data_IF_618991369829
#
_entry.id   IF_618991369829
#
_cell.length_a   1.000
_cell.length_b   1.000
_cell.length_c   1.000
_cell.angle_alpha   90.00
_cell.angle_beta   90.00
_cell.angle_gamma   90.00
#
_symmetry.space_group_name_H-M   'P 1'
#
loop_
_entity.id
_entity.type
_entity.pdbx_description
1 polymer ?
#
# COMPACT_ATOMS: atom_id res chain seq x y z
N UNK A 1 -56.87 -4.51 11.27
CA UNK A 1 -56.05 -5.80 11.17
C UNK A 1 -56.28 -6.28 9.84
N UNK A 2 -55.33 -6.24 8.84
CA UNK A 2 -54.90 -7.09 7.36
C UNK A 2 -53.32 -7.88 8.07
N UNK A 3 -52.98 -8.73 7.58
CA UNK A 3 -51.80 -9.80 7.92
C UNK A 3 -51.37 -9.66 6.83
N UNK A 4 -50.53 -9.08 6.72
CA UNK A 4 -49.31 -9.47 5.29
C UNK A 4 -48.49 -10.78 5.43
N UNK A 5 -48.36 -11.54 4.38
CA UNK A 5 -48.25 -13.08 4.50
C UNK A 5 -46.72 -12.94 3.31
N UNK A 6 -45.54 -13.02 4.43
CA UNK A 6 -44.21 -12.94 3.48
C UNK A 6 -43.82 -14.23 2.95
N UNK A 7 -44.09 -13.88 1.74
CA UNK A 7 -43.64 -15.26 0.71
C UNK A 7 -42.16 -15.91 0.77
N UNK A 8 -41.84 -16.70 1.71
CA UNK A 8 -40.44 -16.80 1.30
C UNK A 8 -40.21 -17.84 0.40
N UNK A 9 -39.30 -17.52 -1.02
CA UNK A 9 -38.77 -18.47 -1.49
C UNK A 9 -37.65 -19.54 -1.51
N UNK A 10 -37.85 -20.52 -1.60
CA UNK A 10 -37.26 -21.99 -0.90
C UNK A 10 -35.61 -21.92 -1.63
N UNK A 11 -34.64 -22.30 -0.70
CA UNK A 11 -33.48 -22.73 -1.00
C UNK A 11 -32.85 -23.35 -2.07
N UNK A 12 -32.30 -23.61 -2.89
CA UNK A 12 -32.35 -24.67 -3.93
C UNK A 12 -30.59 -25.45 -3.30
N UNK A 13 -31.03 -26.63 -3.11
CA UNK A 13 -30.17 -27.59 -2.67
C UNK A 13 -28.87 -28.05 -4.08
N UNK A 14 -28.04 -27.74 -3.81
CA UNK A 14 -26.96 -28.45 -4.68
C UNK A 14 -26.49 -29.50 -4.48
N UNK A 15 -27.36 -30.58 -5.20
CA UNK A 15 -26.56 -32.05 -5.00
C UNK A 15 -25.80 -31.91 -5.86
N UNK A 16 -24.61 -32.73 -6.13
CA UNK A 16 -23.31 -32.94 -6.91
C UNK A 16 -23.84 -34.51 -7.08
N UNK A 17 -24.68 -35.27 -8.32
CA UNK A 17 -24.75 -36.32 -8.79
C UNK A 17 -23.80 -36.65 -9.94
N UNK A 18 -22.71 -37.13 -9.70
CA UNK A 18 -21.91 -37.96 -10.58
C UNK A 18 -22.95 -39.36 -11.62
N UNK A 19 -23.08 -38.50 -12.93
CA UNK A 19 -23.48 -39.69 -13.90
C UNK A 19 -22.32 -40.04 -14.75
N UNK A 20 -22.32 -41.69 -14.69
CA UNK A 20 -21.29 -42.34 -15.89
C UNK A 20 -21.47 -41.97 -17.46
N UNK A 21 -21.12 -41.90 -17.86
CA UNK A 21 -21.02 -41.39 -19.82
C UNK A 21 -21.17 -43.14 -20.04
N UNK A 22 -22.68 -43.35 -20.41
CA UNK A 22 -22.56 -44.38 -21.11
C UNK A 22 -22.68 -43.92 -22.71
N UNK A 23 -22.07 -44.72 -23.54
CA UNK A 23 -21.88 -44.44 -25.04
C UNK A 23 -22.81 -45.26 -25.88
N UNK A 24 -23.27 -44.95 -27.18
CA UNK A 24 -23.94 -45.14 -27.85
C UNK A 24 -23.80 -45.97 -28.61
N UNK A 25 -24.48 -46.87 -28.42
CA UNK A 25 -24.52 -48.12 -30.07
C UNK A 25 -24.59 -47.99 -31.32
N UNK A 26 -23.48 -49.08 -31.97
CA UNK A 26 -22.95 -48.47 -33.55
C UNK A 26 -24.22 -49.10 -34.49
N UNK A 27 -25.01 -47.92 -34.61
CA UNK A 27 -25.71 -48.01 -36.22
C UNK A 27 -25.10 -47.31 -36.88
N UNK A 28 -25.19 -48.10 -38.28
CA UNK A 28 -24.34 -47.27 -39.48
C UNK A 28 -22.86 -48.16 -39.78
N UNK A 29 -22.55 -48.58 -40.72
CA UNK A 29 -21.52 -49.05 -41.30
C UNK A 29 -20.27 -47.58 -41.94
N UNK A 30 -21.35 -46.77 -42.57
CA UNK A 30 -20.43 -45.57 -43.88
C UNK A 30 -19.97 -44.41 -43.33
N UNK A 31 -19.78 -44.18 -41.37
CA UNK A 31 -19.12 -43.08 -41.08
C UNK A 31 -18.01 -43.78 -40.37
N UNK A 32 -17.67 -44.67 -40.13
CA UNK A 32 -16.07 -45.07 -39.61
C UNK A 32 -15.02 -44.39 -39.93
N UNK A 33 -14.65 -44.89 -41.34
CA UNK A 33 -13.62 -44.21 -41.63
C UNK A 33 -13.15 -42.57 -41.62
N UNK A 34 -14.27 -42.05 -41.35
CA UNK A 34 -14.40 -40.43 -41.04
C UNK A 34 -14.23 -40.04 -40.00
N UNK A 35 -14.45 -40.80 -38.60
CA UNK A 35 -13.98 -41.13 -37.43
C UNK A 35 -12.78 -41.48 -37.32
N UNK A 36 -12.07 -42.06 -37.51
CA UNK A 36 -10.93 -42.95 -37.49
C UNK A 36 -10.03 -42.44 -38.24
N UNK A 37 -9.92 -41.33 -38.96
CA UNK A 37 -9.20 -40.06 -39.91
C UNK A 37 -9.34 -38.95 -38.34
N UNK A 38 -10.16 -38.91 -38.22
CA UNK A 38 -10.14 -37.76 -37.28
C UNK A 38 -9.43 -37.73 -35.66
N UNK A 39 -9.58 -39.23 -35.35
CA UNK A 39 -9.11 -39.65 -33.77
C UNK A 39 -7.70 -39.54 -34.57
N UNK A 40 -6.99 -40.47 -35.34
CA UNK A 40 -5.70 -40.27 -36.29
C UNK A 40 -4.89 -38.63 -36.18
N UNK A 41 -5.70 -37.98 -36.81
CA UNK A 41 -5.23 -36.72 -36.69
C UNK A 41 -5.16 -36.11 -35.67
N UNK A 42 -5.95 -36.16 -34.37
CA UNK A 42 -5.56 -35.78 -32.96
C UNK A 42 -4.71 -36.38 -32.36
N UNK A 43 -4.48 -37.62 -32.68
CA UNK A 43 -3.16 -38.44 -32.22
C UNK A 43 -1.64 -37.95 -32.49
N UNK A 44 -1.69 -37.68 -34.16
CA UNK A 44 -0.79 -36.95 -34.56
C UNK A 44 -0.13 -36.15 -34.27
N UNK A 45 -1.62 -34.93 -33.91
CA UNK A 45 -1.25 -33.31 -33.41
C UNK A 45 -1.05 -33.86 -32.09
N UNK A 46 -1.30 -34.18 -31.26
CA UNK A 46 -0.96 -34.62 -29.56
C UNK A 46 0.85 -35.06 -29.96
N UNK A 47 0.86 -36.11 -30.87
CA UNK A 47 2.07 -36.40 -31.00
C UNK A 47 3.43 -35.58 -31.43
N UNK A 48 2.60 -34.34 -32.07
CA UNK A 48 3.63 -33.64 -32.75
C UNK A 48 3.47 -32.19 -31.25
N UNK A 49 2.59 -32.24 -30.90
CA UNK A 49 2.95 -31.28 -29.74
C UNK A 49 3.83 -31.65 -28.52
N UNK A 50 4.19 -32.94 -28.50
CA UNK A 50 4.75 -33.96 -27.29
C UNK A 50 6.61 -33.19 -27.92
N UNK A 51 6.58 -33.93 -29.30
CA UNK A 51 7.44 -33.63 -30.20
C UNK A 51 8.35 -32.04 -30.05
N UNK A 52 7.34 -31.37 -30.25
CA UNK A 52 7.89 -30.10 -30.03
C UNK A 52 8.31 -29.21 -28.92
N UNK A 53 7.60 -29.91 -27.14
CA UNK A 53 7.80 -29.33 -26.27
C UNK A 53 9.16 -30.23 -25.60
N UNK A 54 9.29 -31.34 -25.71
CA UNK A 54 10.44 -32.06 -25.72
C UNK A 54 11.80 -32.08 -26.70
N UNK A 55 11.59 -31.42 -27.79
CA UNK A 55 12.56 -31.23 -28.70
C UNK A 55 14.02 -30.57 -27.91
N UNK A 56 14.95 -30.68 -27.81
CA UNK A 56 16.53 -30.02 -27.29
C UNK A 56 16.56 -28.66 -27.76
N UNK A 57 15.86 -28.30 -29.20
CA UNK A 57 16.23 -26.75 -29.62
C UNK A 57 14.79 -26.22 -28.71
N UNK A 58 13.81 -26.43 -28.70
CA UNK A 58 12.50 -25.95 -27.19
C UNK A 58 13.30 -25.67 -25.89
N UNK A 59 13.81 -26.46 -25.81
CA UNK A 59 14.43 -26.46 -24.55
C UNK A 59 15.83 -25.09 -24.34
N UNK A 60 16.59 -25.40 -25.43
CA UNK A 60 17.75 -24.46 -26.06
C UNK A 60 16.85 -23.12 -25.93
N UNK A 61 15.78 -23.03 -26.57
CA UNK A 61 15.26 -21.98 -26.93
C UNK A 61 14.95 -20.94 -25.44
N UNK A 62 13.97 -21.96 -25.13
CA UNK A 62 13.25 -21.93 -23.14
C UNK A 62 14.73 -20.82 -22.42
N UNK A 63 15.82 -21.76 -22.60
CA UNK A 63 17.02 -20.94 -21.81
C UNK A 63 17.81 -19.81 -22.84
N UNK A 64 17.42 -19.55 -23.78
CA UNK A 64 17.76 -18.78 -24.82
C UNK A 64 16.78 -17.03 -24.66
N UNK A 65 15.98 -17.36 -23.99
CA UNK A 65 14.69 -16.17 -23.96
C UNK A 65 14.89 -15.62 -22.55
N UNK A 66 15.63 -16.18 -21.54
CA UNK A 66 15.95 -15.78 -20.48
C UNK A 66 17.04 -15.02 -20.34
N UNK A 67 17.49 -13.98 -20.98
CA UNK A 67 18.20 -13.23 -20.83
C UNK A 67 18.41 -11.80 -20.67
N UNK A 68 18.44 -11.34 -19.73
CA UNK A 68 18.59 -10.09 -19.22
C UNK A 68 17.41 -9.50 -18.77
N UNK A 69 17.32 -8.85 -17.40
CA UNK A 69 17.42 -8.56 -16.59
C UNK A 69 18.41 -9.22 -15.38
N UNK A 70 19.28 -8.47 -15.01
CA UNK A 70 20.97 -8.74 -14.54
C UNK A 70 20.72 -7.69 -13.37
N UNK A 71 20.47 -8.51 -12.04
CA UNK A 71 20.66 -8.25 -10.88
C UNK A 71 21.90 -9.21 -10.34
N UNK A 72 23.06 -8.12 -10.83
CA UNK A 72 24.33 -8.74 -9.99
C UNK A 72 24.81 -7.89 -8.73
N UNK A 73 24.83 -8.21 -7.74
CA UNK A 73 25.48 -8.47 -7.31
C UNK A 73 25.33 -9.52 -6.09
N UNK A 74 26.15 -10.28 -5.71
CA UNK A 74 26.61 -11.01 -4.05
C UNK A 74 27.02 -10.25 -3.28
N UNK A 75 26.61 -10.42 -1.96
CA UNK A 75 26.49 -10.12 -0.40
C UNK A 75 25.32 -10.30 0.61
N UNK A 76 24.71 -11.72 -0.10
CA UNK A 76 24.08 -12.14 0.93
C UNK A 76 24.93 -12.32 2.39
N UNK A 77 25.15 -11.22 3.32
CA UNK A 77 25.64 -11.71 4.30
C UNK A 77 24.08 -12.43 5.30
N UNK A 78 23.59 -13.50 5.26
CA UNK A 78 23.29 -13.92 6.37
C UNK A 78 23.89 -13.09 8.14
N UNK A 79 23.02 -12.32 8.30
CA UNK A 79 23.57 -12.27 9.85
C UNK A 79 22.85 -13.22 11.25
N UNK A 80 23.82 -13.54 11.60
CA UNK A 80 24.03 -15.02 12.65
C UNK A 80 24.08 -13.70 13.32
N UNK A 81 23.03 -13.25 14.66
CA UNK A 81 23.20 -12.49 15.57
C UNK A 81 24.25 -13.13 16.55
N UNK A 82 25.23 -12.51 16.66
CA UNK A 82 25.90 -13.02 18.04
C UNK A 82 25.39 -12.03 19.26
N UNK A 83 25.30 -12.28 20.24
CA UNK A 83 25.04 -11.76 21.31
C UNK A 83 26.70 -11.30 22.06
N UNK A 84 27.25 -10.10 21.63
CA UNK A 84 28.07 -9.79 22.67
C UNK A 84 27.56 -8.39 23.78
N UNK A 85 27.75 -9.37 25.02
CA UNK A 85 27.99 -8.08 26.10
C UNK A 85 29.18 -7.77 26.15
N UNK A 86 28.76 -6.64 26.35
CA UNK A 86 30.19 -5.54 26.96
C UNK A 86 29.50 -4.30 27.85
N UNK A 87 30.49 -4.32 29.08
CA UNK A 87 30.40 -2.92 30.13
C UNK A 87 30.63 -1.64 29.61
N UNK A 88 29.98 -0.57 30.34
CA UNK A 88 30.40 0.52 30.48
C UNK A 88 29.98 1.27 31.77
N UNK A 89 31.32 1.78 32.23
CA UNK A 89 31.29 2.37 33.33
C UNK A 89 30.42 3.40 33.61
N UNK A 90 30.19 3.80 34.99
CA UNK A 90 29.56 4.79 35.56
C UNK A 90 30.60 6.08 35.92
N UNK A 91 30.32 7.18 35.52
CA UNK A 91 31.00 8.23 36.21
C UNK A 91 30.15 9.48 35.88
N UNK A 92 30.26 10.28 37.28
CA UNK A 92 28.67 11.02 37.20
C UNK A 92 28.99 12.43 37.08
N UNK A 93 27.46 13.06 36.43
CA UNK A 93 27.21 14.80 36.68
C UNK A 93 26.27 15.24 36.95
N UNK A 94 25.95 15.90 38.66
CA UNK A 94 24.95 16.37 38.73
C UNK A 94 24.56 17.41 37.70
N UNK A 95 23.49 18.14 37.49
CA UNK A 95 21.91 18.23 38.51
C UNK A 95 20.89 18.56 37.01
N UNK A 96 19.69 18.74 37.75
CA UNK A 96 18.69 19.69 37.30
C UNK A 96 17.72 18.79 37.29
N UNK A 97 16.34 19.11 38.06
CA UNK A 97 15.23 18.43 38.88
C UNK A 97 13.87 18.27 37.67
N UNK A 98 13.71 16.57 38.65
CA UNK A 98 12.65 16.02 37.93
C UNK A 98 12.38 14.89 38.47
N UNK A 99 11.31 15.28 39.56
CA UNK A 99 11.05 13.69 40.61
C UNK A 99 10.04 12.59 39.78
N UNK A 100 10.20 12.21 38.72
CA UNK A 100 9.53 11.54 37.87
C UNK A 100 10.35 10.30 37.53
N UNK A 101 11.62 10.29 37.58
CA UNK A 101 12.53 9.38 36.83
C UNK A 101 13.03 7.82 37.05
N UNK A 102 13.10 7.89 38.23
CA UNK A 102 14.18 6.65 38.83
C UNK A 102 13.59 5.46 38.63
N UNK A 103 12.20 4.80 38.98
CA UNK A 103 11.29 3.91 39.19
C UNK A 103 11.28 3.13 37.57
N UNK A 104 10.78 4.19 36.57
CA UNK A 104 10.63 4.11 35.29
C UNK A 104 12.12 3.31 34.16
N UNK A 105 13.17 4.51 34.45
CA UNK A 105 13.98 4.39 33.80
C UNK A 105 15.01 3.18 33.95
N UNK A 106 14.69 2.69 35.48
CA UNK A 106 15.19 1.26 35.88
C UNK A 106 14.87 -0.17 35.20
N UNK A 107 13.74 0.21 35.03
CA UNK A 107 12.95 -1.02 34.16
C UNK A 107 12.90 -1.24 32.99
N UNK A 108 13.79 -0.03 31.91
CA UNK A 108 13.80 0.24 31.14
C UNK A 108 15.61 -0.10 30.17
N UNK A 109 16.13 -0.50 31.12
CA UNK A 109 17.63 -0.69 30.88
C UNK A 109 18.20 -1.98 30.69
N UNK A 110 16.91 -2.97 30.99
CA UNK A 110 17.79 -4.58 31.01
C UNK A 110 16.03 -5.31 29.47
N UNK A 111 15.74 -4.41 28.37
CA UNK A 111 14.94 -5.41 27.82
C UNK A 111 15.54 -5.09 26.39
N UNK A 112 15.85 -6.52 25.68
CA UNK A 112 16.48 -6.61 24.56
C UNK A 112 15.00 -5.94 24.08
N UNK A 113 15.17 -4.76 22.84
CA UNK A 113 14.00 -3.72 22.46
C UNK A 113 13.77 -4.27 21.03
N UNK A 114 12.07 -4.65 20.95
CA UNK A 114 11.29 -5.06 20.49
C UNK A 114 10.96 -3.63 19.96
N UNK A 115 11.20 -2.73 20.35
CA UNK A 115 10.27 -1.19 20.83
C UNK A 115 11.08 -0.08 20.52
N UNK A 116 11.66 0.60 19.33
CA UNK A 116 12.56 2.23 19.30
C UNK A 116 11.20 2.77 19.80
N UNK A 117 10.73 2.86 21.13
CA UNK A 117 10.15 4.13 21.74
C UNK A 117 10.03 5.46 20.92
N UNK A 118 9.46 6.63 20.33
CA UNK A 118 9.47 7.77 19.88
C UNK A 118 8.65 8.61 19.90
N UNK A 119 8.12 8.19 21.01
CA UNK A 119 6.92 8.89 21.06
C UNK A 119 6.94 10.82 21.43
N UNK A 120 8.06 10.92 21.99
CA UNK A 120 8.50 12.22 22.34
C UNK A 120 9.11 12.75 21.06
N UNK A 121 9.57 12.63 20.12
CA UNK A 121 9.97 12.86 18.69
C UNK A 121 8.80 13.79 18.11
N UNK A 122 8.96 15.58 17.45
CA UNK A 122 8.37 16.11 16.85
C UNK A 122 7.93 15.32 15.91
N UNK A 123 6.53 14.71 15.34
CA UNK A 123 6.51 14.19 14.13
C UNK A 123 6.43 15.07 12.87
N UNK A 124 6.54 16.48 13.12
CA UNK A 124 6.37 17.13 11.72
C UNK A 124 7.82 17.83 11.36
N UNK A 125 8.62 17.66 12.19
CA UNK A 125 10.26 17.55 12.09
C UNK A 125 10.72 17.15 11.06
N UNK A 126 11.25 17.33 9.89
CA UNK A 126 12.42 16.15 9.18
C UNK A 126 13.41 15.55 10.03
N UNK A 127 13.12 14.70 9.70
CA UNK A 127 14.17 13.54 10.59
C UNK A 127 14.41 12.09 9.99
N UNK A 128 15.85 11.62 9.23
CA UNK A 128 15.78 10.58 8.86
C UNK A 128 16.08 9.19 10.08
N UNK A 129 16.10 7.87 9.25
CA UNK A 129 16.45 6.73 10.49
C UNK A 129 18.00 7.04 10.34
N UNK A 130 18.14 6.35 11.78
CA UNK A 130 19.05 6.38 12.21
C UNK A 130 20.72 5.93 11.27
N UNK A 131 21.82 6.34 10.75
CA UNK A 131 22.70 5.43 9.38
C UNK A 131 23.42 4.41 10.19
N UNK A 132 22.89 3.55 10.96
CA UNK A 132 22.95 2.29 11.36
C UNK A 132 21.80 0.89 10.73
N UNK A 133 20.70 1.84 10.36
CA UNK A 133 19.59 1.42 9.40
C UNK A 133 19.88 0.99 8.01
N UNK A 134 20.82 0.30 7.75
CA UNK A 134 21.47 0.61 6.32
C UNK A 134 20.66 -0.14 5.21
N UNK A 135 19.25 -1.18 5.39
CA UNK A 135 18.47 -1.21 4.80
C UNK A 135 17.31 -0.46 4.31
N UNK A 136 17.25 0.79 5.31
CA UNK A 136 16.42 1.81 5.02
C UNK A 136 16.93 3.03 4.42
N UNK A 137 18.06 2.65 4.55
CA UNK A 137 19.28 3.97 3.68
C UNK A 137 19.13 3.51 2.52
N UNK A 138 19.75 2.11 2.36
CA UNK A 138 19.87 1.31 0.40
C UNK A 138 18.28 1.28 0.11
N UNK A 139 16.74 1.38 0.51
CA UNK A 139 15.89 1.58 -0.03
C UNK A 139 15.53 2.91 -0.52
N UNK A 140 16.24 4.01 0.53
CA UNK A 140 15.86 5.20 0.23
C UNK A 140 16.62 5.53 -0.92
N UNK A 141 17.90 5.01 -1.19
CA UNK A 141 18.17 5.69 -2.36
C UNK A 141 17.83 4.93 -3.81
N UNK A 142 17.73 4.19 -3.11
CA UNK A 142 17.52 3.01 -4.61
C UNK A 142 15.54 3.81 -4.88
N UNK A 143 14.78 4.37 -3.97
CA UNK A 143 13.73 5.24 -4.93
C UNK A 143 14.14 6.65 -5.46
N UNK A 144 15.41 7.37 -4.84
CA UNK A 144 15.69 8.39 -5.63
C UNK A 144 16.02 8.06 -7.04
N UNK A 145 16.75 7.00 -7.17
CA UNK A 145 17.09 6.39 -7.84
C UNK A 145 15.85 6.23 -9.06
N UNK A 146 15.01 5.72 -8.95
CA UNK A 146 13.49 5.63 -9.67
C UNK A 146 12.95 6.84 -9.97
N UNK A 147 12.74 7.88 -9.13
CA UNK A 147 12.41 8.95 -9.23
C UNK A 147 13.26 10.16 -10.59
N UNK A 148 14.66 9.78 -10.04
CA UNK A 148 15.74 9.96 -11.51
C UNK A 148 15.50 8.86 -12.67
N UNK A 149 15.19 7.94 -12.45
CA UNK A 149 15.07 7.36 -14.07
C UNK A 149 13.55 7.86 -14.56
N UNK A 150 12.38 7.69 -13.63
CA UNK A 150 10.83 8.26 -14.13
C UNK A 150 11.18 9.65 -15.13
N UNK A 151 12.19 10.70 -13.98
CA UNK A 151 12.14 12.20 -14.92
C UNK A 151 13.13 12.00 -16.28
N UNK A 152 13.82 10.85 -16.10
CA UNK A 152 15.02 10.59 -17.37
C UNK A 152 13.95 10.37 -18.88
N UNK A 153 12.50 9.94 -18.44
CA UNK A 153 12.21 9.33 -19.01
C UNK A 153 11.51 10.05 -20.51
N UNK A 154 11.71 9.87 -21.56
CA UNK A 154 11.63 11.00 -23.02
C UNK A 154 9.95 10.95 -23.48
N UNK A 155 8.60 11.18 -22.88
CA UNK A 155 7.26 11.96 -23.76
C UNK A 155 7.56 11.88 -25.05
N UNK A 156 8.83 11.46 -25.76
CA UNK A 156 8.70 11.81 -27.41
C UNK A 156 8.52 10.65 -28.10
N UNK A 157 6.83 10.25 -27.77
CA UNK A 157 6.05 8.98 -28.24
C UNK A 157 4.65 9.24 -28.49
N UNK A 158 4.23 10.09 -27.58
CA UNK A 158 2.68 10.12 -27.62
C UNK A 158 2.90 12.11 -27.70
N UNK A 159 2.08 12.06 -28.62
CA UNK A 159 1.59 14.05 -29.11
C UNK A 159 0.75 14.40 -28.02
N UNK A 160 1.99 15.93 -27.63
CA UNK A 160 1.76 16.46 -26.08
C UNK A 160 0.49 16.89 -26.74
N UNK A 161 0.01 16.87 -27.60
CA UNK A 161 -1.95 17.52 -28.09
C UNK A 161 -2.50 16.20 -28.06
N UNK A 162 -2.49 14.92 -26.83
CA UNK A 162 -3.76 14.27 -26.77
C UNK A 162 -4.21 14.30 -25.37
N UNK A 163 -5.53 15.16 -25.52
CA UNK A 163 -6.39 15.25 -24.27
C UNK A 163 -6.37 14.21 -23.25
N UNK A 164 -6.49 13.15 -24.14
CA UNK A 164 -6.77 11.69 -23.69
C UNK A 164 -5.67 11.42 -22.10
N UNK A 165 -4.50 12.23 -22.03
CA UNK A 165 -3.61 11.66 -21.16
C UNK A 165 -4.02 11.29 -19.78
N UNK A 166 -3.11 10.91 -18.96
CA UNK A 166 -3.58 11.27 -17.33
C UNK A 166 -2.50 11.43 -16.58
N UNK A 167 -3.03 12.03 -15.74
CA UNK A 167 -1.63 11.54 -14.28
C UNK A 167 -0.26 11.14 -13.99
N UNK A 168 0.52 11.09 -13.83
CA UNK A 168 1.31 10.16 -12.89
C UNK A 168 1.01 9.74 -11.98
N UNK A 169 0.72 8.85 -11.46
CA UNK A 169 0.04 8.42 -10.07
C UNK A 169 1.25 7.86 -9.30
N UNK A 170 1.74 8.83 -7.84
CA UNK A 170 3.24 8.51 -6.60
C UNK A 170 2.46 8.25 -5.78
N UNK A 171 2.49 6.92 -5.37
CA UNK A 171 2.20 6.38 -3.47
C UNK A 171 3.22 6.58 -3.26
N UNK A 172 2.72 7.48 -1.72
CA UNK A 172 3.35 7.60 -0.80
C UNK A 172 3.25 6.94 0.32
N UNK A 173 3.96 6.51 1.30
CA UNK A 173 3.87 5.59 2.54
C UNK A 173 4.23 4.84 3.25
N UNK A 174 4.26 4.34 4.05
CA UNK A 174 4.66 3.10 4.77
C UNK A 174 4.53 1.84 4.62
N UNK A 175 4.46 0.95 5.23
CA UNK A 175 4.96 -0.47 5.05
C UNK A 175 3.78 -1.17 4.10
N UNK A 176 2.75 -0.55 4.33
CA UNK A 176 1.49 -0.92 3.61
C UNK A 176 1.37 -0.30 2.01
N UNK A 177 2.44 0.65 1.70
CA UNK A 177 2.19 1.33 0.68
C UNK A 177 3.54 0.06 -0.31
N UNK A 178 5.01 0.25 0.86
CA UNK A 178 5.77 -0.35 -0.17
C UNK A 178 5.36 -2.11 -0.08
N UNK A 179 4.24 -2.36 0.46
CA UNK A 179 3.59 -3.75 0.04
C UNK A 179 2.83 -3.69 -1.29
N UNK A 180 2.74 -3.36 -2.08
CA UNK A 180 2.67 -2.84 -3.73
C UNK A 180 3.52 -3.26 -4.63
N UNK A 181 4.73 -3.31 -4.11
CA UNK A 181 6.24 -4.00 -4.27
C UNK A 181 6.21 -5.65 -4.04
N UNK A 182 5.68 -6.28 -3.32
CA UNK A 182 5.69 -7.14 -2.32
C UNK A 182 6.85 -7.16 -1.62
N UNK A 183 7.32 -6.19 -1.13
CA UNK A 183 8.66 -6.12 -0.46
C UNK A 183 8.41 -5.41 0.90
N UNK A 184 9.51 -5.36 2.05
CA UNK A 184 9.66 -4.65 3.31
C UNK A 184 11.21 -4.55 3.09
N UNK A 185 11.43 -3.46 3.24
CA UNK A 185 12.73 -2.69 3.27
C UNK A 185 13.52 -3.00 1.94
N UNK A 186 12.55 -3.05 0.93
CA UNK A 186 12.94 -3.48 -0.37
C UNK A 186 13.11 -4.81 -0.70
N UNK A 187 13.35 -5.62 0.75
CA UNK A 187 13.23 -7.39 0.26
C UNK A 187 11.95 -8.27 0.45
N UNK A 188 12.33 -9.46 0.29
CA UNK A 188 10.63 -10.05 0.11
C UNK A 188 10.68 -10.42 1.93
N UNK A 189 9.52 -10.40 2.44
CA UNK A 189 9.29 -9.99 3.43
C UNK A 189 8.83 -11.08 4.68
N UNK A 190 9.30 -11.24 5.24
CA UNK A 190 9.72 -12.94 6.23
C UNK A 190 8.66 -13.36 6.92
N UNK A 191 8.65 -14.03 7.70
CA UNK A 191 6.93 -14.92 7.67
C UNK A 191 6.22 -14.29 8.75
N UNK A 192 6.76 -13.04 9.42
CA UNK A 192 5.55 -12.11 10.34
C UNK A 192 4.55 -11.84 9.67
N UNK A 193 5.24 -11.43 8.37
CA UNK A 193 3.86 -10.58 7.63
C UNK A 193 2.83 -11.59 6.65
N UNK A 194 3.08 -13.02 7.57
CA UNK A 194 2.17 -13.95 7.41
C UNK A 194 1.96 -14.15 5.89
N UNK A 195 2.40 -13.71 5.08
CA UNK A 195 2.41 -14.09 3.08
C UNK A 195 2.75 -15.48 2.84
N UNK A 196 1.83 -15.98 2.38
CA UNK A 196 2.64 -17.10 1.56
C UNK A 196 3.67 -17.09 0.26
N UNK A 197 4.39 -18.03 0.69
CA UNK A 197 5.96 -17.91 -0.64
C UNK A 197 5.11 -16.61 -1.83
N UNK A 198 4.58 -17.21 -2.12
CA UNK A 198 3.92 -16.66 -4.05
C UNK A 198 2.88 -15.38 -3.47
N UNK A 199 2.72 -14.45 -2.11
CA UNK A 199 1.84 -13.44 -2.22
C UNK A 199 2.47 -12.17 -2.73
N UNK A 200 4.05 -12.04 -2.36
CA UNK A 200 4.63 -11.05 -2.95
C UNK A 200 4.51 -10.71 -4.46
N UNK A 201 4.41 -11.81 -4.96
CA UNK A 201 4.13 -11.86 -6.81
C UNK A 201 2.76 -11.95 -6.98
N UNK A 202 1.91 -12.30 -6.21
CA UNK A 202 0.45 -12.04 -6.57
C UNK A 202 -0.06 -10.57 -6.27
N UNK A 203 0.81 -9.48 -5.16
CA UNK A 203 0.20 -8.20 -4.68
C UNK A 203 0.90 -7.54 -6.16
N UNK A 204 2.12 -7.94 -6.50
CA UNK A 204 2.27 -7.22 -7.87
C UNK A 204 1.88 -7.07 -8.87
N UNK A 205 1.09 -8.16 -8.63
CA UNK A 205 0.20 -8.32 -9.98
C UNK A 205 -1.58 -7.98 -9.94
N UNK A 206 -1.58 -8.08 -8.60
CA UNK A 206 -3.03 -6.75 -7.94
C UNK A 206 -2.28 -5.51 -8.55
N UNK A 207 -1.29 -4.99 -8.38
CA UNK A 207 -1.07 -3.56 -8.74
C UNK A 207 -0.80 -3.36 -10.14
N UNK A 208 -0.01 -4.35 -11.13
CA UNK A 208 -0.23 -4.13 -12.30
C UNK A 208 -1.83 -4.35 -13.04
N UNK A 209 -2.42 -5.07 -12.42
CA UNK A 209 -3.66 -4.93 -13.01
C UNK A 209 -4.44 -3.46 -12.74
N UNK A 210 -4.14 -2.93 -11.75
CA UNK A 210 -5.39 -1.76 -10.91
C UNK A 210 -4.36 -0.38 -11.50
N UNK A 211 -3.00 -0.39 -11.60
CA UNK A 211 -2.74 0.65 -11.87
C UNK A 211 -1.40 0.86 -12.34
N UNK A 212 -0.87 -0.79 -13.04
CA UNK A 212 0.76 -0.81 -13.64
C UNK A 212 0.17 -0.51 -15.38
N UNK A 213 1.65 -0.94 -16.18
CA UNK A 213 1.23 -0.74 -17.43
C UNK A 213 0.20 -0.72 -18.54
N UNK A 214 -0.57 -2.39 -17.96
CA UNK A 214 -1.34 -2.74 -18.27
C UNK A 214 -3.05 -2.79 -18.14
N UNK A 215 -3.05 -1.65 -17.09
CA UNK A 215 -4.25 -0.96 -16.73
C UNK A 215 -4.94 0.13 -17.49
N UNK A 216 -6.18 0.76 -17.60
CA UNK A 216 -6.75 1.59 -18.17
C UNK A 216 -6.22 2.79 -17.86
N UNK A 217 -5.41 2.68 -16.60
CA UNK A 217 -4.92 3.89 -15.87
C UNK A 217 -3.51 3.88 -17.08
N UNK A 218 -2.60 2.85 -16.45
CA UNK A 218 -1.09 2.96 -16.62
C UNK A 218 -1.41 3.21 -18.39
N UNK A 219 -1.86 2.65 -19.40
CA UNK A 219 -2.00 2.82 -20.63
C UNK A 219 -1.81 4.27 -20.94
N UNK A 220 -2.70 5.26 -20.11
CA UNK A 220 -3.51 6.85 -20.53
C UNK A 220 -2.23 7.33 -19.93
N UNK A 221 -1.53 6.91 -18.69
CA UNK A 221 -0.73 7.54 -18.26
C UNK A 221 0.67 8.51 -18.59
N UNK A 222 0.52 9.65 -18.16
CA UNK A 222 2.28 10.53 -19.26
C UNK A 222 3.80 9.75 -18.68
N UNK A 223 3.40 9.46 -17.27
CA UNK A 223 4.44 8.42 -16.84
C UNK A 223 3.88 7.25 -16.07
N UNK A 224 4.95 6.34 -16.28
CA UNK A 224 4.47 4.89 -14.97
C UNK A 224 4.78 5.40 -13.67
N UNK A 225 3.16 4.73 -13.53
CA UNK A 225 3.33 5.32 -11.39
C UNK A 225 4.85 4.88 -10.99
N UNK A 226 4.85 5.25 -9.41
CA UNK A 226 5.71 5.32 -8.75
C UNK A 226 5.29 4.41 -7.26
N UNK A 227 6.16 3.65 -6.77
CA UNK A 227 5.43 3.41 -5.43
C UNK A 227 6.69 3.22 -4.38
N UNK A 228 6.33 4.81 -3.76
CA UNK A 228 7.74 5.28 -2.84
C UNK A 228 7.59 5.23 -1.23
N UNK A 229 6.79 3.75 -1.12
CA UNK A 229 6.73 3.31 0.83
C UNK A 229 8.20 2.71 1.05
N UNK A 230 8.07 3.40 2.45
CA UNK A 230 9.37 2.44 3.10
C UNK A 230 8.63 1.91 4.24
N UNK A 231 8.76 0.31 4.66
CA UNK A 231 8.32 -0.20 6.27
C UNK A 231 8.78 0.49 7.31
N UNK A 232 7.95 0.77 7.82
CA UNK A 232 7.90 1.53 9.45
C UNK A 232 8.09 3.09 9.32
N UNK A 233 8.38 3.52 8.20
CA UNK A 233 8.08 4.75 7.46
C UNK A 233 7.42 5.72 8.73
N UNK A 234 7.17 6.67 9.13
CA UNK A 234 6.49 7.51 10.24
C UNK A 234 6.54 9.13 9.46
N UNK A 235 5.78 9.89 9.53
CA UNK A 235 5.40 10.92 9.05
C UNK A 235 6.77 12.24 8.87
N UNK A 236 7.46 12.27 10.03
CA UNK A 236 8.91 12.64 10.37
C UNK A 236 9.86 12.36 9.59
N UNK A 237 10.25 10.93 9.17
CA UNK A 237 11.04 10.55 7.93
C UNK A 237 10.84 10.52 6.90
N UNK A 238 9.33 10.37 6.30
CA UNK A 238 8.93 10.63 5.21
C UNK A 238 8.41 12.24 4.81
N UNK A 239 8.76 13.24 6.08
CA UNK A 239 8.84 14.52 5.02
C UNK A 239 10.65 14.64 4.71
N UNK A 240 11.42 13.71 5.74
CA UNK A 240 12.77 14.14 5.13
C UNK A 240 12.80 13.49 3.96
N UNK A 241 12.79 12.35 3.48
CA UNK A 241 12.44 11.34 2.38
C UNK A 241 12.62 12.22 1.23
N UNK A 242 10.89 13.07 1.52
CA UNK A 242 10.63 14.02 -0.06
C UNK A 242 11.47 15.29 -0.21
N UNK A 243 12.05 15.67 0.49
CA UNK A 243 12.78 16.77 0.90
C UNK A 243 14.36 16.57 0.15
N UNK A 244 14.73 15.17 0.71
CA UNK A 244 16.06 14.22 -0.28
C UNK A 244 16.07 13.76 -1.21
N UNK A 245 15.28 13.78 -2.15
CA UNK A 245 15.18 13.34 -3.58
C UNK A 245 14.10 12.41 -4.36
N UNK A 246 13.43 11.92 -2.97
CA UNK A 246 12.01 11.13 -3.40
C UNK A 246 11.02 11.79 -4.01
N UNK A 247 11.03 13.36 -3.97
CA UNK A 247 10.34 14.08 -4.99
C UNK A 247 10.52 14.57 -6.11
N UNK A 248 9.11 13.78 -7.17
CA UNK A 248 9.64 14.66 -9.01
C UNK A 248 9.47 16.02 -8.74
N UNK A 249 10.84 16.45 -9.50
CA UNK A 249 10.87 18.06 -9.78
C UNK A 249 10.93 18.18 -11.27
N UNK A 250 10.65 17.27 -12.18
CA UNK A 250 10.54 17.75 -13.95
C UNK A 250 9.03 18.13 -13.59
N UNK A 251 8.78 19.43 -14.78
CA UNK A 251 7.77 19.54 -15.34
C UNK A 251 7.49 17.99 -16.59
N UNK A 252 6.44 17.94 -16.27
CA UNK A 252 6.03 16.60 -17.43
C UNK A 252 5.28 17.24 -18.62
N UNK A 253 4.35 18.10 -18.41
CA UNK A 253 3.29 18.60 -19.86
C UNK A 253 4.40 19.94 -20.62
N UNK A 254 3.99 20.49 -21.93
CA UNK A 254 4.59 21.66 -22.14
C UNK A 254 4.00 22.97 -21.55
N UNK A 255 4.30 24.30 -21.54
CA UNK A 255 4.13 24.91 -20.98
C UNK A 255 2.10 25.22 -21.48
N UNK A 256 2.36 25.01 -22.36
CA UNK A 256 0.48 25.42 -23.11
C UNK A 256 -0.56 24.68 -22.38
N UNK A 257 -0.03 23.39 -21.45
CA UNK A 257 -0.68 22.46 -20.89
C UNK A 257 -0.41 22.73 -19.29
N UNK A 258 0.47 23.57 -19.03
CA UNK A 258 0.93 23.76 -17.51
C UNK A 258 -0.41 23.41 -16.69
N UNK A 259 -1.44 24.21 -16.97
CA UNK A 259 -2.84 24.23 -15.81
C UNK A 259 -3.60 22.70 -15.78
N UNK A 260 -2.86 21.84 -16.30
CA UNK A 260 -3.40 20.40 -16.21
C UNK A 260 -2.70 19.54 -15.13
N UNK A 261 -3.20 18.95 -14.11
CA UNK A 261 -2.69 18.33 -13.37
C UNK A 261 -1.58 16.79 -14.17
N UNK A 262 -0.73 17.11 -13.78
CA UNK A 262 0.45 15.85 -14.20
C UNK A 262 0.50 15.03 -13.51
N UNK A 263 0.35 15.17 -12.02
CA UNK A 263 0.57 14.13 -10.93
C UNK A 263 -0.37 14.35 -9.92
N UNK A 264 -0.43 13.02 -9.64
CA UNK A 264 -1.61 12.76 -8.25
C UNK A 264 -1.16 11.96 -7.38
N UNK A 265 -1.05 12.60 -5.88
CA UNK A 265 -0.37 11.91 -5.20
C UNK A 265 -1.15 10.89 -4.00
N UNK A 266 -0.96 9.55 -4.30
CA UNK A 266 -1.68 8.49 -3.17
C UNK A 266 -1.21 8.39 -2.20
N UNK A 267 -2.01 9.02 -0.55
CA UNK A 267 -0.71 8.80 0.14
C UNK A 267 -1.58 8.38 1.50
N UNK A 268 -0.71 7.51 2.14
CA UNK A 268 -1.60 6.65 3.16
C UNK A 268 0.33 6.66 4.37
N UNK A 269 -0.26 7.20 5.55
CA UNK A 269 0.47 7.25 6.75
C UNK A 269 0.53 7.15 7.89
N UNK A 270 0.65 7.40 9.08
CA UNK A 270 0.53 7.16 10.26
C UNK A 270 0.58 6.43 11.50
N UNK A 271 0.53 5.17 10.52
CA UNK A 271 0.18 4.04 11.70
C UNK A 271 1.25 4.07 12.61
N UNK A 272 2.51 3.76 11.80
CA UNK A 272 4.02 3.56 12.67
C UNK A 272 4.18 4.83 13.48
N UNK A 273 3.25 5.91 13.23
CA UNK A 273 3.63 7.17 14.51
C UNK A 273 2.66 6.06 15.77
N UNK A 274 1.97 6.09 15.83
CA UNK A 274 1.23 5.35 16.65
C UNK A 274 1.76 3.77 17.42
N UNK A 275 1.74 3.17 16.00
CA UNK A 275 2.87 2.04 16.97
C UNK A 275 4.50 1.93 17.25
N UNK A 276 4.59 3.47 16.80
CA UNK A 276 5.82 3.47 18.07
C UNK A 276 6.02 4.63 19.33
N UNK A 277 4.54 4.85 19.83
CA UNK A 277 4.29 5.22 21.02
C UNK A 277 3.85 7.19 20.84
N UNK A 278 3.54 7.40 20.15
CA UNK A 278 2.94 8.93 19.76
C UNK A 278 1.12 8.81 19.83
N UNK A 279 0.95 9.76 20.63
CA UNK A 279 -0.44 9.95 20.90
C UNK A 279 -1.01 10.70 19.36
N UNK A 280 -2.55 10.34 19.16
CA UNK A 280 -3.41 10.53 18.24
C UNK A 280 -2.95 12.15 17.81
N UNK A 281 -2.67 13.01 19.14
CA UNK A 281 -2.85 14.37 18.29
C UNK A 281 -1.03 15.00 18.10
N UNK A 282 -0.39 14.21 18.32
CA UNK A 282 0.83 14.32 17.75
C UNK A 282 0.99 13.55 16.64
N UNK A 283 0.23 12.52 16.20
CA UNK A 283 0.27 11.75 14.89
C UNK A 283 -0.15 12.80 14.13
N UNK A 284 -1.29 13.30 14.26
CA UNK A 284 -2.24 14.65 13.14
C UNK A 284 -2.02 15.21 13.05
N UNK A 285 -0.66 15.63 13.80
CA UNK A 285 0.19 17.11 13.45
C UNK A 285 1.41 16.76 12.19
N UNK A 286 1.87 15.46 12.90
CA UNK A 286 2.63 14.72 11.71
C UNK A 286 2.02 14.76 9.96
N UNK A 287 0.72 14.04 10.27
CA UNK A 287 0.08 13.87 8.56
C UNK A 287 -0.28 15.47 8.01
N UNK A 288 -1.20 16.18 8.95
CA UNK A 288 -0.78 17.56 8.65
C UNK A 288 0.41 17.86 7.68
N UNK A 289 1.82 18.03 8.30
CA UNK A 289 2.77 18.67 7.93
C UNK A 289 3.41 17.52 6.45
N UNK A 290 3.12 16.09 6.48
CA UNK A 290 3.63 15.67 5.49
C UNK A 290 2.59 16.13 4.24
N UNK A 291 1.32 16.12 4.22
CA UNK A 291 0.22 16.48 3.55
C UNK A 291 0.65 18.17 2.91
N UNK A 292 1.10 18.95 3.80
CA UNK A 292 1.36 20.49 3.59
C UNK A 292 2.55 20.38 2.71
N UNK A 293 3.88 19.65 3.39
CA UNK A 293 5.05 19.38 2.40
C UNK A 293 4.68 19.12 1.36
N UNK A 294 4.20 18.18 0.92
CA UNK A 294 3.89 17.65 -0.25
C UNK A 294 3.11 18.67 -1.31
N UNK A 295 2.30 19.63 -1.28
CA UNK A 295 1.65 20.38 -1.35
C UNK A 295 2.48 21.82 -1.80
N UNK A 296 3.49 21.74 -0.67
CA UNK A 296 4.38 22.89 -0.97
C UNK A 296 5.82 22.60 -1.98
N UNK A 297 6.08 21.55 -1.81
CA UNK A 297 7.04 21.13 -2.96
C UNK A 297 6.58 20.98 -4.73
N UNK A 298 4.88 20.49 -4.57
CA UNK A 298 4.03 20.58 -5.72
C UNK A 298 4.47 22.35 -6.24
N UNK A 299 3.60 23.25 -5.30
CA UNK A 299 3.61 24.55 -5.91
C UNK A 299 4.82 25.09 -6.41
N UNK A 300 6.27 24.91 -5.50
CA UNK A 300 7.71 25.15 -5.92
C UNK A 300 8.02 24.56 -7.22
N UNK A 301 7.81 23.06 -7.88
CA UNK A 301 8.22 22.23 -8.67
C UNK A 301 7.44 23.02 -9.88
N UNK A 302 6.11 22.88 -9.64
CA UNK A 302 5.10 23.13 -11.08
C UNK A 302 3.74 24.24 -10.81
N UNK A 303 4.43 25.10 -10.44
CA UNK A 303 3.57 26.63 -9.97
C UNK A 303 2.56 26.86 -10.67
N UNK A 304 2.20 26.58 -11.82
CA UNK A 304 1.04 26.52 -12.79
C UNK A 304 -0.02 25.10 -13.17
N UNK A 305 0.54 23.89 -12.12
CA UNK A 305 -0.28 23.30 -12.56
C UNK A 305 -0.67 23.34 -11.03
N UNK A 306 -2.41 22.37 -11.17
CA UNK A 306 -3.12 22.38 -9.79
C UNK A 306 -2.15 20.91 -9.03
N UNK A 307 -1.80 20.73 -7.89
CA UNK A 307 -1.71 19.95 -7.05
C UNK A 307 -2.92 19.01 -6.82
N UNK A 308 -2.96 17.27 -6.58
CA UNK A 308 -3.82 16.79 -6.19
C UNK A 308 -3.59 15.39 -5.76
N UNK A 309 -4.04 15.26 -4.46
CA UNK A 309 -3.87 14.00 -3.33
C UNK A 309 -5.27 13.49 -3.23
N UNK A 310 -4.72 12.11 -3.23
CA UNK A 310 -6.05 11.00 -2.63
C UNK A 310 -5.47 10.56 -1.84
N UNK A 311 -6.21 11.22 -0.18
CA UNK A 311 -5.32 11.07 1.08
C UNK A 311 -6.09 9.98 1.66
N UNK A 312 -5.75 8.81 2.33
CA UNK A 312 -6.22 7.47 3.15
C UNK A 312 -5.86 8.04 4.44
N UNK A 313 -7.33 7.77 4.98
CA UNK A 313 -7.48 7.35 7.03
C UNK A 313 -6.64 6.10 6.85
N UNK A 314 -6.01 6.35 8.22
CA UNK A 314 -5.23 5.21 8.59
C UNK A 314 -6.45 3.86 8.66
N UNK A 315 -5.67 2.87 8.15
CA UNK A 315 -6.40 1.83 8.21
C UNK A 315 -6.69 1.03 9.34
N UNK A 316 -7.72 -0.09 9.72
CA UNK A 316 -7.73 -0.63 10.67
C UNK A 316 -6.82 -1.43 10.65
N UNK A 317 -6.43 -2.07 12.10
CA UNK A 317 -5.22 -3.35 12.32
C UNK A 317 -5.59 -3.78 13.71
N UNK A 318 -5.32 -5.05 13.98
CA UNK A 318 -5.73 -5.77 14.76
C UNK A 318 -4.87 -6.79 15.74
N UNK A 319 -3.85 -6.07 15.39
CA UNK A 319 -2.24 -6.71 15.94
C UNK A 319 -2.11 -5.99 17.54
N UNK A 320 -3.23 -5.84 18.77
CA UNK A 320 -3.38 -5.61 19.44
C UNK A 320 -2.05 -6.04 20.57
N UNK A 321 -1.41 -7.20 20.55
CA UNK A 321 -0.27 -7.36 21.00
C UNK A 321 0.71 -6.78 21.09
N UNK A 322 0.61 -5.47 19.91
CA UNK A 322 1.77 -4.63 20.12
C UNK A 322 1.51 -3.51 20.75
N UNK A 323 0.40 -3.42 20.54
CA UNK A 323 -0.60 -2.08 22.15
C UNK A 323 0.05 -2.26 23.07
N UNK A 324 -0.45 -3.45 23.62
CA UNK A 324 0.05 -4.15 24.84
C UNK A 324 1.50 -3.76 25.66
N UNK A 325 1.93 -3.65 24.23
CA UNK A 325 3.75 -3.83 24.85
C UNK A 325 4.65 -2.01 24.75
N UNK A 326 3.08 -1.01 24.81
CA UNK A 326 3.65 0.10 24.25
C UNK A 326 3.86 0.32 25.74
N UNK A 327 3.13 -0.39 27.21
CA UNK A 327 3.44 0.34 28.17
C UNK A 327 4.32 -0.32 29.12
N UNK A 328 5.34 0.16 29.88
CA UNK A 328 5.67 1.91 29.92
C UNK A 328 6.37 2.42 28.38
N UNK A 329 6.62 3.33 28.00
CA UNK A 329 5.81 4.42 28.92
C UNK A 329 4.65 5.18 28.47
N UNK A 330 4.00 4.53 27.70
CA UNK A 330 2.40 4.57 27.18
C UNK A 330 1.53 3.98 27.22
N UNK A 331 0.86 4.13 28.77
CA UNK A 331 -0.08 3.52 29.36
C UNK A 331 -1.53 4.23 28.63
N UNK A 332 -2.96 3.35 28.93
CA UNK A 332 -4.29 3.95 28.84
C UNK A 332 -4.40 4.26 30.21
N UNK A 333 -3.96 4.07 31.22
CA UNK A 333 -3.28 4.52 32.93
C UNK A 333 -2.07 4.46 33.06
N UNK A 334 -1.29 5.93 33.57
CA UNK A 334 -0.59 5.36 33.21
C UNK A 334 0.07 5.68 34.35
N UNK A 335 -1.10 6.19 36.10
CA UNK A 335 -0.88 5.66 37.17
C UNK A 335 -1.36 4.29 37.76
N UNK A 336 -2.26 3.44 37.03
CA UNK A 336 -2.23 2.17 37.59
C UNK A 336 -1.86 1.63 36.17
N UNK A 337 -0.28 1.84 35.32
CA UNK A 337 0.50 0.74 34.70
C UNK A 337 -0.87 0.28 33.99
N UNK A 338 -1.52 0.22 33.40
CA UNK A 338 -2.42 -0.16 32.46
C UNK A 338 -2.19 -0.14 30.99
N UNK A 339 -2.17 -1.27 30.37
CA UNK A 339 -1.71 -1.22 29.18
C UNK A 339 -2.70 -0.79 27.83
N UNK A 340 -2.94 -0.23 27.11
CA UNK A 340 -3.58 0.02 25.90
C UNK A 340 -4.09 -1.27 25.38
N UNK A 341 -5.31 -1.63 25.01
CA UNK A 341 -5.75 -3.08 24.43
C UNK A 341 -5.63 -3.51 23.31
N UNK A 342 -5.80 -1.84 22.60
CA UNK A 342 -5.69 -2.13 21.52
C UNK A 342 -5.48 -0.49 20.10
N UNK A 343 -4.79 -0.46 19.25
CA UNK A 343 -5.15 0.54 18.36
C UNK A 343 -6.13 1.04 17.98
N UNK A 344 -7.19 0.54 17.87
CA UNK A 344 -8.20 0.96 17.35
C UNK A 344 -8.81 2.57 18.31
N UNK A 345 -9.05 2.56 19.44
CA UNK A 345 -9.32 3.81 19.69
C UNK A 345 -8.61 5.12 19.22
N UNK A 346 -7.19 4.79 19.29
CA UNK A 346 -6.03 6.04 18.95
C UNK A 346 -6.40 6.29 16.87
N UNK A 347 -6.99 5.33 16.53
CA UNK A 347 -7.05 5.42 14.96
C UNK A 347 -8.07 6.09 14.85
N UNK A 348 -9.34 5.27 15.19
CA UNK A 348 -10.06 6.15 15.24
C UNK A 348 -10.47 7.82 15.50
N UNK A 349 -9.71 8.34 16.74
CA UNK A 349 -9.48 9.42 17.33
C UNK A 349 -8.30 10.20 16.01
N UNK A 350 -7.41 9.83 15.44
CA UNK A 350 -6.60 10.26 14.44
C UNK A 350 -7.60 10.41 12.81
N UNK A 351 -8.27 9.15 12.73
CA UNK A 351 -9.39 9.74 11.21
C UNK A 351 -10.58 10.71 11.57
N UNK A 352 -11.16 10.70 12.54
CA UNK A 352 -12.30 11.68 13.25
C UNK A 352 -11.88 12.95 12.86
N UNK A 353 -10.68 13.49 13.11
CA UNK A 353 -10.03 14.63 12.95
C UNK A 353 -9.12 15.41 11.23
N UNK A 354 -8.98 13.96 10.41
CA UNK A 354 -8.99 14.19 9.22
C UNK A 354 -9.04 15.18 8.08
N UNK A 355 -10.95 15.46 8.18
CA UNK A 355 -11.40 16.44 7.62
C UNK A 355 -11.15 17.60 7.94
N UNK A 356 -10.78 17.89 8.87
CA UNK A 356 -10.02 19.27 9.67
C UNK A 356 -9.09 19.94 9.12
N UNK A 357 -7.98 18.58 9.15
CA UNK A 357 -6.56 18.75 8.35
C UNK A 357 -6.71 19.30 6.68
N UNK A 358 -7.10 18.27 6.31
CA UNK A 358 -7.63 18.56 4.98
C UNK A 358 -7.99 19.92 4.22
N UNK A 359 -8.84 20.29 4.93
CA UNK A 359 -9.57 21.83 4.61
C UNK A 359 -8.79 22.45 4.84
N UNK A 360 -7.90 22.46 6.21
CA UNK A 360 -6.89 23.53 6.23
C UNK A 360 -5.59 23.55 4.98
N UNK A 361 -5.48 22.51 4.45
CA UNK A 361 -4.94 21.93 3.05
C UNK A 361 -5.19 23.04 2.24
N UNK A 362 -6.77 22.88 1.98
CA UNK A 362 -7.15 23.16 1.01
C UNK A 362 -7.44 24.92 1.21
N UNK A 363 -7.32 25.49 1.91
CA UNK A 363 -7.54 27.03 2.76
C UNK A 363 -6.22 27.47 2.40
N UNK A 364 -4.63 26.94 2.68
CA UNK A 364 -3.91 27.41 2.27
C UNK A 364 -3.23 26.93 0.88
N UNK A 365 -3.94 26.24 0.26
CA UNK A 365 -3.70 25.96 -1.67
C UNK A 365 -5.08 25.68 -2.07
N UNK A 366 -5.51 26.87 -2.56
CA UNK A 366 -6.86 26.81 -2.87
C UNK A 366 -7.04 25.89 -4.30
N UNK A 367 -6.07 26.00 -5.29
CA UNK A 367 -5.73 25.13 -6.22
C UNK A 367 -5.61 23.76 -6.65
N UNK A 368 -5.23 23.31 -5.11
CA UNK A 368 -5.25 21.95 -5.06
C UNK A 368 -6.63 20.93 -5.26
N UNK A 369 -6.71 20.21 -5.93
CA UNK A 369 -7.33 18.70 -5.39
C UNK A 369 -7.25 17.99 -4.44
N UNK A 370 -8.43 17.68 -3.65
CA UNK A 370 -8.04 16.91 -2.54
C UNK A 370 -8.78 16.00 -1.93
N UNK A 371 -8.89 14.83 -2.30
CA UNK A 371 -10.16 13.78 -1.24
C UNK A 371 -9.36 13.27 -0.32
N UNK A 372 -10.26 12.51 0.40
CA UNK A 372 -10.33 11.88 1.82
C UNK A 372 -10.81 10.26 1.39
N UNK A 373 -9.77 9.38 1.88
CA UNK A 373 -10.96 7.79 1.72
C UNK A 373 -11.29 7.57 3.22
N UNK A 374 -12.11 7.54 3.37
CA UNK A 374 -12.41 6.97 4.64
C UNK A 374 -12.95 5.62 4.82
N UNK A 375 -12.83 5.05 5.77
CA UNK A 375 -13.43 3.68 6.71
C UNK A 375 -14.65 3.36 6.53
N UNK A 376 -15.59 4.38 6.76
CA UNK A 376 -16.85 4.83 6.92
C UNK A 376 -17.94 4.28 5.64
N UNK A 377 -19.04 3.96 6.23
CA UNK A 377 -20.01 3.28 5.89
C UNK A 377 -20.97 4.41 4.63
N UNK A 378 -21.52 4.11 3.70
CA UNK A 378 -21.99 5.49 2.81
C UNK A 378 -23.61 5.42 3.66
N UNK A 379 -24.06 4.74 4.78
CA UNK A 379 -25.06 4.71 5.68
C UNK A 379 -25.16 6.00 6.62
N UNK A 380 -23.80 5.67 6.87
CA UNK A 380 -22.71 6.79 7.85
C UNK A 380 -23.12 8.56 7.54
N UNK A 381 -23.88 8.91 6.84
CA UNK A 381 -24.30 9.90 5.66
C UNK A 381 -23.38 10.37 4.81
N UNK A 382 -24.35 10.40 4.03
CA UNK A 382 -23.70 11.81 2.98
C UNK A 382 -23.78 12.65 3.52
N UNK A 383 -22.94 13.41 4.82
CA UNK A 383 -22.98 14.72 5.28
C UNK A 383 -21.91 15.19 4.50
N UNK A 384 -22.16 16.18 3.59
CA UNK A 384 -21.36 17.05 3.37
C UNK A 384 -21.00 18.03 4.08
N UNK A 385 -19.25 17.87 4.35
CA UNK A 385 -18.62 18.44 5.85
C UNK A 385 -18.88 19.89 5.23
N UNK A 386 -19.31 21.07 5.65
CA UNK A 386 -19.47 22.00 5.43
C UNK A 386 -19.09 22.50 4.99
N UNK A 387 -17.53 22.25 4.35
CA UNK A 387 -16.72 23.24 3.68
C UNK A 387 -16.00 22.27 2.55
N UNK A 388 -16.52 21.56 1.45
CA UNK A 388 -16.11 20.81 0.35
C UNK A 388 -15.07 20.27 -0.10
N UNK A 389 -14.50 19.56 0.94
CA UNK A 389 -13.31 18.41 0.69
C UNK A 389 -14.32 17.19 0.37
N UNK A 390 -13.99 16.50 -0.69
CA UNK A 390 -14.69 15.03 -1.30
C UNK A 390 -13.84 14.43 -0.30
N UNK A 391 -15.23 13.41 0.21
CA UNK A 391 -14.91 11.99 1.07
C UNK A 391 -15.46 11.16 0.57
N UNK A 392 -14.69 9.92 0.11
CA UNK A 392 -15.24 8.77 -0.72
C UNK A 392 -15.25 7.91 0.88
N UNK A 393 -16.36 7.55 0.71
CA UNK A 393 -17.10 6.30 1.89
C UNK A 393 -16.75 5.09 1.19
N UNK A 394 -16.07 4.02 1.74
CA UNK A 394 -15.49 3.31 1.40
C UNK A 394 -15.69 1.69 1.75
N UNK A 395 -15.89 1.80 2.89
CA UNK A 395 -16.47 0.53 4.10
C UNK A 395 -15.69 -0.39 3.61
N UNK A 396 -16.15 -1.28 3.80
CA UNK A 396 -15.34 -2.95 2.96
C UNK A 396 -14.13 -2.65 2.07
N UNK A 397 -14.12 -1.85 1.27
CA UNK A 397 -12.94 -1.57 0.49
C UNK A 397 -12.09 -0.73 1.53
N UNK A 398 -11.91 -0.43 2.28
CA UNK A 398 -11.33 -0.23 3.41
C UNK A 398 -10.73 -1.34 4.61
N UNK A 399 -11.86 -2.49 4.47
CA UNK A 399 -11.24 -3.41 5.75
C UNK A 399 -12.49 -3.35 7.05
N UNK A 400 -13.03 -2.05 6.87
CA UNK A 400 -14.31 -2.01 8.00
C UNK A 400 -14.98 -3.44 7.94
N UNK A 401 -14.74 -4.39 7.77
CA UNK A 401 -15.24 -5.65 7.91
C UNK A 401 -15.53 -6.22 9.44
N UNK A 402 -16.76 -7.05 9.64
CA UNK A 402 -17.76 -6.96 10.95
C UNK A 402 -16.93 -8.08 11.13
N UNK A 403 -16.52 -8.99 10.72
CA UNK A 403 -15.89 -10.65 11.18
C UNK A 403 -14.18 -10.28 11.30
N UNK A 404 -14.05 -10.87 12.20
CA UNK A 404 -12.25 -11.32 12.45
C UNK A 404 -12.16 -12.10 12.02
N UNK A 405 -12.33 -13.27 11.00
CA UNK A 405 -12.22 -13.96 9.70
C UNK A 405 -11.79 -13.69 8.77
N UNK A 406 -13.07 -12.78 8.44
CA UNK A 406 -12.78 -11.96 7.01
C UNK A 406 -11.82 -10.88 6.79
N UNK A 407 -11.96 -9.92 8.16
CA UNK A 407 -10.21 -9.05 8.55
C UNK A 407 -9.67 -10.40 8.24
N UNK A 408 -8.74 -11.43 9.44
CA UNK A 408 -7.28 -11.79 8.99
C UNK A 408 -7.49 -12.62 7.15
N UNK A 409 -8.89 -12.42 6.62
CA UNK A 409 -7.99 -13.78 5.38
C UNK A 409 -8.01 -12.02 4.25
N UNK A 410 -7.72 -10.70 4.42
CA UNK A 410 -7.73 -9.88 3.83
C UNK A 410 -6.25 -9.54 4.53
N UNK A 411 -5.99 -9.14 6.05
CA UNK A 411 -4.89 -8.66 6.47
C UNK A 411 -4.11 -9.74 7.86
N UNK A 412 -3.63 -10.94 7.06
CA UNK A 412 -3.13 -11.96 7.77
C UNK A 412 -2.60 -11.88 9.17
N UNK A 413 -1.56 -10.73 8.88
CA UNK A 413 -0.65 -10.11 9.78
C UNK A 413 -1.70 -9.22 11.21
N UNK A 414 -2.94 -9.01 10.64
CA UNK A 414 -3.41 -8.11 11.33
C UNK A 414 -3.42 -6.65 10.80
N UNK A 415 -2.40 -6.34 10.10
CA UNK A 415 -1.90 -5.11 9.84
C UNK A 415 -1.56 -4.63 8.59
N UNK A 416 -0.80 -5.79 7.71
CA UNK A 416 -1.08 -5.63 6.07
C UNK A 416 -1.57 -6.43 5.33
N UNK A 417 -2.02 -5.77 4.50
CA UNK A 417 -2.95 -6.53 3.55
C UNK A 417 -2.34 -7.28 2.63
N UNK A 418 -2.84 -8.87 2.58
CA UNK A 418 -2.40 -9.77 1.51
C UNK A 418 -2.64 -9.21 -0.21
N UNK A 419 -2.37 -9.89 -0.87
CA UNK A 419 -3.19 -9.49 -2.35
C UNK A 419 -4.90 -9.66 -2.92
N UNK A 420 -5.19 -10.41 -1.93
CA UNK A 420 -7.14 -9.84 -1.66
C UNK A 420 -7.36 -8.63 -0.80
N UNK A 421 -6.59 -8.40 0.08
CA UNK A 421 -6.86 -7.39 0.73
C UNK A 421 -6.02 -6.04 -0.21
N UNK A 422 -4.91 -5.98 -1.44
CA UNK A 422 -4.90 -4.98 -1.99
C UNK A 422 -5.84 -4.82 -3.09
N UNK A 423 -6.74 -6.38 -3.57
CA UNK A 423 -7.22 -5.80 -4.78
C UNK A 423 -8.66 -5.12 -4.11
N UNK A 424 -9.03 -5.24 -2.89
CA UNK A 424 -10.61 -4.71 -2.12
C UNK A 424 -9.65 -2.75 -2.11
N UNK A 425 -8.68 -2.87 -1.46
CA UNK A 425 -8.33 -1.08 -1.43
C UNK A 425 -8.10 -0.61 -2.48
N UNK A 426 -7.50 -1.09 -3.79
CA UNK A 426 -7.44 -0.88 -5.05
C UNK A 426 -8.90 -0.08 -5.77
N UNK A 427 -10.33 -0.74 -5.18
CA UNK A 427 -11.59 -0.23 -5.60
C UNK A 427 -11.55 1.11 -5.10
N UNK A 428 -11.35 1.22 -3.19
CA UNK A 428 -11.24 2.75 -3.03
C UNK A 428 -10.45 3.77 -3.59
N UNK A 429 -9.60 3.78 -3.79
CA UNK A 429 -8.14 3.82 -4.58
C UNK A 429 -9.16 5.06 -5.47
N UNK A 430 -9.26 3.60 -6.52
CA UNK A 430 -9.89 4.30 -7.97
C UNK A 430 -11.22 5.07 -7.97
N UNK A 431 -11.81 5.27 -7.25
CA UNK A 431 -12.76 6.12 -6.63
C UNK A 431 -12.63 7.23 -6.50
N UNK A 432 -11.68 7.31 -5.48
CA UNK A 432 -10.89 8.81 -5.38
C UNK A 432 -10.37 9.14 -6.40
N UNK A 433 -9.40 8.33 -7.26
CA UNK A 433 -8.89 8.98 -8.69
C UNK A 433 -9.97 9.11 -9.57
N UNK A 434 -11.16 8.89 -9.37
CA UNK A 434 -12.43 9.27 -10.33
C UNK A 434 -12.81 10.49 -9.87
N UNK A 435 -12.88 11.06 -8.45
CA UNK A 435 -13.45 12.13 -8.05
C UNK A 435 -12.33 13.50 -8.80
N UNK A 436 -10.86 13.14 -8.61
CA UNK A 436 -9.91 13.98 -8.39
C UNK A 436 -9.86 14.27 -10.14
N UNK A 437 -10.53 13.41 -10.47
CA UNK A 437 -10.34 13.75 -12.10
C UNK A 437 -11.72 14.25 -12.58
N UNK A 438 -12.71 14.25 -11.57
CA UNK A 438 -14.01 15.30 -11.67
C UNK A 438 -14.93 14.15 -12.71
N UNK A 439 -14.87 12.84 -12.31
CA UNK A 439 -15.85 11.49 -13.14
C UNK A 439 -15.35 11.54 -14.79
N UNK A 440 -14.45 12.09 -15.36
CA UNK A 440 -14.07 12.41 -16.76
C UNK A 440 -13.50 10.96 -17.01
N UNK A 441 -13.75 10.27 -16.33
CA UNK A 441 -12.51 8.80 -16.82
C UNK A 441 -13.85 7.65 -15.63
N UNK A 442 -14.40 6.47 -16.24
CA UNK A 442 -14.55 5.52 -15.37
C UNK A 442 -13.88 3.98 -15.58
N UNK A 443 -12.99 4.60 -14.38
CA UNK A 443 -12.05 3.22 -14.13
C UNK A 443 -12.53 2.21 -13.55
N UNK A 444 -13.70 1.55 -13.37
CA UNK A 444 -14.62 1.18 -12.68
C UNK A 444 -14.48 -0.13 -13.26
#
# INVERSE_FOLDING_TARGET
MATDEVRRRPKKKFSLLLSPITLPPPHHPQNQRSYYMKYLLLLVIMALFLTYHFSPQAIRNAKKRNVHHKFDKPNVIQATYTEEEDALDYSNDENIESHYDTAVAAAASNMSRPFQYIGDIDPASPRPWPKQEADWWSLHQTLVDRVKESESFSIKKRHDDDDSLLPQLIFYGDSITEGWNGTSFGNIPGPTRMWGEDEPSKIRKVFEKHFGSSSVWGQRAILPPLILGISGSRTCDFIWRIENGEFPKSTVLSEHKSQKLQRIYIVLMGTNNLGGGMLPDATISGMDASGRKILELHQQQCPTAPAAIVFSELLPRKDDHRAVKMCPPRCANVTALEPFQSFMPAIQKVNEALPGVLRGWKEDYPDSKIVLLSSQSEDDANGVDSDNIPIIQCGQDMFAFDSEEEFDAHMPDRLHPNAKGYDVWARCIKRGLEEVMDHTINLL
#
